data_IF_949555497120
#
_entry.id   IF_949555497120
#
_cell.length_a   1.000
_cell.length_b   1.000
_cell.length_c   1.000
_cell.angle_alpha   90.00
_cell.angle_beta   90.00
_cell.angle_gamma   90.00
#
_symmetry.space_group_name_H-M   'P 1'
#
loop_
_entity.id
_entity.type
_entity.pdbx_description
1 polymer ?
#
# COMPACT_ATOMS: atom_id res chain seq x y z
N UNK A 1 -11.16 13.91 -1.56
CA UNK A 1 -10.19 14.18 -2.51
C UNK A 1 -8.80 12.81 -2.46
N UNK A 2 -9.31 11.65 -3.53
CA UNK A 2 -8.52 10.73 -3.47
C UNK A 2 -7.03 11.22 -3.97
N UNK A 3 -5.83 10.85 -2.34
CA UNK A 3 -4.46 11.47 -2.20
C UNK A 3 -4.16 10.91 -4.33
N UNK A 4 -3.24 11.80 -4.47
CA UNK A 4 -2.42 11.53 -5.79
C UNK A 4 -1.25 10.27 -5.34
N UNK A 5 -1.23 10.13 -3.95
CA UNK A 5 -0.40 8.57 -3.77
C UNK A 5 -1.33 8.36 -2.37
N UNK A 6 -0.89 6.71 -2.15
CA UNK A 6 -1.68 6.14 -0.82
C UNK A 6 -0.63 6.71 -0.05
N UNK A 7 -0.94 6.63 1.37
CA UNK A 7 -0.47 6.52 2.40
C UNK A 7 0.12 5.99 3.73
N UNK A 8 1.02 5.89 4.30
CA UNK A 8 0.78 5.56 5.92
C UNK A 8 -0.04 6.08 6.70
N UNK A 9 -0.22 5.41 7.82
CA UNK A 9 -1.39 5.87 8.73
C UNK A 9 -0.99 7.47 9.33
N UNK A 10 0.20 7.82 9.72
CA UNK A 10 0.80 9.37 9.49
C UNK A 10 0.47 10.23 8.54
N UNK A 11 -0.42 9.63 7.44
CA UNK A 11 -0.37 10.07 6.39
C UNK A 11 0.59 11.16 5.23
N UNK A 12 1.75 9.73 5.83
CA UNK A 12 2.93 10.41 4.71
C UNK A 12 2.93 9.16 3.52
N UNK A 13 3.04 10.16 2.33
CA UNK A 13 3.27 9.29 1.12
C UNK A 13 3.47 8.59 0.77
N UNK A 14 3.22 7.14 0.58
CA UNK A 14 4.11 6.01 0.48
C UNK A 14 4.74 6.15 -1.17
N UNK A 15 6.60 5.49 -0.74
CA UNK A 15 7.38 5.42 -1.80
C UNK A 15 6.55 4.52 -2.58
N UNK A 16 5.57 5.02 -3.67
CA UNK A 16 4.71 4.10 -4.64
C UNK A 16 4.64 5.09 -5.72
N UNK A 17 5.32 4.52 -7.08
CA UNK A 17 5.00 5.16 -8.59
C UNK A 17 3.57 6.15 -8.51
N UNK A 18 3.88 7.17 -8.99
CA UNK A 18 2.77 7.63 -9.01
C UNK A 18 1.30 6.84 -9.97
N UNK A 19 0.11 7.00 -9.08
CA UNK A 19 -1.17 6.73 -9.98
C UNK A 19 -0.90 5.12 -9.76
N UNK A 20 -0.07 4.58 -8.78
CA UNK A 20 -0.74 3.07 -8.63
C UNK A 20 -1.68 2.39 -8.08
N UNK A 21 -2.82 1.54 -8.60
CA UNK A 21 -3.63 1.21 -8.29
C UNK A 21 -3.70 -0.54 -7.17
N UNK A 22 -2.48 -0.95 -7.76
CA UNK A 22 -2.46 -2.57 -7.51
C UNK A 22 -0.83 -2.64 -6.68
N UNK A 23 -0.90 -3.32 -5.69
CA UNK A 23 0.00 -3.55 -4.63
C UNK A 23 0.11 -5.17 -4.12
N UNK A 24 0.87 -5.77 -3.95
CA UNK A 24 1.46 -7.20 -3.06
C UNK A 24 1.48 -7.15 -1.94
N UNK A 25 1.36 -7.58 -0.69
CA UNK A 25 1.16 -7.30 0.55
C UNK A 25 2.40 -8.44 0.48
N UNK A 26 3.72 -7.76 1.59
CA UNK A 26 4.90 -8.34 1.37
C UNK A 26 4.65 -9.50 3.13
N UNK A 27 3.79 -8.89 4.00
CA UNK A 27 3.44 -9.45 4.92
C UNK A 27 2.13 -9.07 5.39
N UNK A 28 1.35 -9.66 5.79
CA UNK A 28 -0.44 -9.73 6.08
C UNK A 28 -0.89 -9.74 7.16
N UNK A 29 0.37 -9.20 8.22
CA UNK A 29 0.00 -8.81 9.45
C UNK A 29 -0.05 -6.86 9.75
N UNK A 30 -0.92 -6.40 10.04
CA UNK A 30 -0.75 -5.43 10.20
C UNK A 30 0.15 -4.97 11.46
N UNK A 31 0.84 -3.45 11.14
CA UNK A 31 2.10 -3.43 12.19
C UNK A 31 1.00 -2.70 13.62
N UNK A 32 1.80 -2.34 14.56
CA UNK A 32 1.05 -1.22 15.29
C UNK A 32 0.92 0.38 14.79
N UNK A 33 1.09 0.23 13.88
CA UNK A 33 0.46 1.75 13.18
C UNK A 33 -0.78 1.31 11.94
N UNK A 34 -1.45 0.17 12.16
CA UNK A 34 -2.50 -0.21 10.72
C UNK A 34 -1.62 -0.46 9.89
N UNK A 35 -0.58 -0.37 9.30
CA UNK A 35 -0.26 -0.13 7.93
C UNK A 35 0.24 -1.58 7.83
N UNK A 36 -0.08 -1.97 6.36
CA UNK A 36 0.75 -3.28 5.66
C UNK A 36 2.07 -2.82 4.54
N UNK A 37 3.01 -3.47 4.79
CA UNK A 37 3.94 -3.36 4.63
C UNK A 37 3.54 -4.07 2.49
N UNK A 38 4.22 -3.27 1.35
CA UNK A 38 3.94 -3.69 0.23
C UNK A 38 5.08 -3.55 -0.79
N UNK A 39 4.72 -3.83 -2.03
CA UNK A 39 5.63 -3.41 -3.20
C UNK A 39 4.53 -3.43 -4.52
N UNK A 40 4.59 -2.71 -5.17
CA UNK A 40 4.19 -2.26 -6.42
C UNK A 40 4.64 -3.07 -7.49
N UNK A 41 3.72 -3.71 -8.26
CA UNK A 41 3.30 -4.98 -9.10
C UNK A 41 4.53 -4.71 -9.74
N UNK A 42 5.61 -5.80 -9.96
CA UNK A 42 7.08 -6.27 -11.33
C UNK A 42 8.00 -5.48 -10.53
N UNK A 43 7.92 -4.53 -9.39
CA UNK A 43 9.35 -4.13 -8.51
C UNK A 43 8.97 -4.87 -6.96
N UNK A 44 9.52 -6.07 -7.09
CA UNK A 44 9.20 -6.17 -5.73
C UNK A 44 10.58 -5.57 -4.76
N UNK A 45 11.35 -5.34 -5.08
CA UNK A 45 12.55 -4.19 -4.48
C UNK A 45 12.08 -3.03 -3.85
N UNK A 46 11.57 -2.56 -4.34
CA UNK A 46 10.62 -1.50 -3.66
C UNK A 46 9.81 -1.54 -2.56
N UNK A 47 10.04 -1.46 -1.38
CA UNK A 47 9.34 -1.53 -0.18
C UNK A 47 8.57 -0.59 0.16
N UNK A 48 7.29 -0.26 0.62
CA UNK A 48 6.54 1.22 1.16
C UNK A 48 5.18 0.37 2.02
N UNK A 49 4.39 1.50 2.78
CA UNK A 49 4.16 1.29 3.79
C UNK A 49 2.53 1.73 3.23
N UNK A 50 1.62 1.10 3.33
CA UNK A 50 0.10 1.82 3.12
C UNK A 50 -1.13 1.53 4.55
N UNK A 51 -1.80 2.53 4.78
CA UNK A 51 -2.32 2.53 5.87
C UNK A 51 -3.59 1.44 5.51
N UNK A 52 -3.87 0.97 6.20
CA UNK A 52 -4.66 -0.97 6.11
C UNK A 52 -5.97 -0.80 5.11
N UNK A 53 -7.09 1.26 5.83
CA UNK A 53 -8.20 1.33 5.09
C UNK A 53 -7.93 1.81 3.60
N UNK A 54 -7.14 2.27 3.18
CA UNK A 54 -6.82 2.62 2.06
C UNK A 54 -6.72 0.93 1.00
N UNK A 55 -6.76 -0.30 1.46
CA UNK A 55 -6.19 -1.23 0.89
C UNK A 55 -7.73 -2.16 0.50
N UNK A 56 -7.84 -2.55 -0.49
CA UNK A 56 -8.82 -3.08 -0.67
C UNK A 56 -8.37 -4.78 -1.49
N UNK A 57 -8.90 -6.01 -0.97
CA UNK A 57 -8.26 -7.41 -1.73
C UNK A 57 -9.41 -7.30 -3.08
N UNK A 58 -8.69 -7.64 -4.20
CA UNK A 58 -9.17 -8.32 -5.35
C UNK A 58 -10.55 -9.46 -4.99
N UNK A 59 -11.66 -9.35 -5.39
CA UNK A 59 -12.83 -10.24 -5.35
C UNK A 59 -11.90 -11.38 -6.51
N UNK A 60 -11.98 -12.24 -6.68
CA UNK A 60 -12.44 -13.62 -7.97
C UNK A 60 -13.65 -13.16 -8.34
N UNK A 61 -13.79 -12.74 -9.46
CA UNK A 61 -15.23 -12.66 -10.42
C UNK A 61 -14.53 -13.65 -11.93
#
# INVERSE_FOLDING_TARGET
MMAAYPTDDAGIDADLPAGITDVIAVDDTPNVTLSLQVHPVGDPTRIAFVAFDQLALYSED
#
